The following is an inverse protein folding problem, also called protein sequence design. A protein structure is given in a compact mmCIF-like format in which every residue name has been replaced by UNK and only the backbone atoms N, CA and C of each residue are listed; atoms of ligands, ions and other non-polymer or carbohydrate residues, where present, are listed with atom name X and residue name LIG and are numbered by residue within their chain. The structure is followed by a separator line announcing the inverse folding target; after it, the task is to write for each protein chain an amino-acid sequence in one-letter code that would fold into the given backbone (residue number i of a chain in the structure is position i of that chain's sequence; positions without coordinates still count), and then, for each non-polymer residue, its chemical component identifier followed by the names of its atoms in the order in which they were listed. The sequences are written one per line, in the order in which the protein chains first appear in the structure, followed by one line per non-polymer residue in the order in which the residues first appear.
data_IF_967836068233
#
_entry.id   IF_967836068233
#
_cell.length_a   1.000
_cell.length_b   1.000
_cell.length_c   1.000
_cell.angle_alpha   90.00
_cell.angle_beta   90.00
_cell.angle_gamma   90.00
#
_symmetry.space_group_name_H-M   'P 1'
#
loop_
_entity.id
_entity.type
_entity.pdbx_description
1 polymer ?
#
# COMPACT_ATOMS: atom_id res chain seq x y z
N UNK A 1 10.72 -11.18 10.86
CA UNK A 1 9.56 -11.46 9.90
C UNK A 1 10.05 -11.25 8.36
N UNK A 2 9.98 -12.14 7.88
CA UNK A 2 9.94 -11.25 5.82
C UNK A 2 8.86 -10.19 5.42
N UNK A 3 9.46 -9.37 4.93
CA UNK A 3 8.78 -8.52 3.89
C UNK A 3 7.59 -8.97 3.18
N UNK A 4 8.14 -10.26 2.90
CA UNK A 4 6.99 -10.88 1.61
C UNK A 4 5.70 -11.59 3.06
N UNK A 5 5.98 -11.63 4.11
CA UNK A 5 4.91 -12.23 5.18
C UNK A 5 4.60 -11.16 5.99
N UNK A 6 5.16 -10.09 6.14
CA UNK A 6 4.63 -8.81 6.41
C UNK A 6 3.60 -7.92 5.40
N UNK A 7 3.94 -8.48 3.98
CA UNK A 7 2.90 -7.56 3.08
C UNK A 7 2.03 -8.72 2.77
N UNK A 8 1.93 -10.16 3.18
CA UNK A 8 1.06 -11.18 3.53
C UNK A 8 0.07 -10.75 4.47
N UNK A 9 0.26 -11.01 5.57
CA UNK A 9 -0.39 -10.85 6.98
C UNK A 9 -1.23 -9.21 6.47
N UNK A 10 -0.49 -7.82 5.91
CA UNK A 10 -1.81 -6.45 5.92
C UNK A 10 -2.40 -7.32 4.39
N UNK A 11 -2.02 -8.01 3.72
CA UNK A 11 -3.39 -8.13 2.80
C UNK A 11 -4.13 -9.04 3.03
N UNK A 12 -3.82 -10.05 3.99
CA UNK A 12 -5.28 -10.98 5.01
C UNK A 12 -6.00 -10.16 5.38
N UNK A 13 -5.67 -9.47 6.52
CA UNK A 13 -6.39 -8.26 7.17
C UNK A 13 -7.40 -7.39 6.66
N UNK A 14 -6.83 -7.02 5.30
CA UNK A 14 -7.58 -5.48 4.55
C UNK A 14 -8.93 -6.87 4.08
N UNK A 15 -8.30 -8.22 3.23
CA UNK A 15 -9.48 -9.16 2.68
C UNK A 15 -10.31 -9.25 3.51
N UNK A 16 -9.78 -9.89 5.27
CA UNK A 16 -11.14 -9.61 5.99
C UNK A 16 -12.02 -8.82 6.60
N UNK A 17 -11.16 -7.29 6.10
CA UNK A 17 -12.21 -6.30 6.73
C UNK A 17 -13.43 -5.76 5.23
N UNK A 18 -13.26 -6.65 4.37
CA UNK A 18 -14.04 -6.51 2.98
C UNK A 18 -13.55 -5.73 2.07
N UNK A 19 -11.83 -5.47 1.45
CA UNK A 19 -11.65 -4.74 0.53
C UNK A 19 -11.05 -5.57 -0.44
N UNK A 20 -11.32 -5.43 -1.43
CA UNK A 20 -10.77 -5.98 -2.71
C UNK A 20 -9.12 -5.29 -2.65
N UNK A 21 -8.35 -6.34 -2.55
CA UNK A 21 -6.81 -5.98 -2.32
C UNK A 21 -6.41 -6.52 -4.04
N UNK A 22 -5.25 -5.30 -4.43
CA UNK A 22 -4.56 -5.43 -5.40
C UNK A 22 -3.20 -6.82 -4.98
N UNK A 23 -2.73 -6.97 -6.58
CA UNK A 23 -1.38 -7.76 -6.37
C UNK A 23 -0.21 -6.59 -6.02
N UNK A 24 0.88 -7.06 -5.34
CA UNK A 24 1.57 -6.21 -4.92
C UNK A 24 2.35 -5.33 -5.86
N UNK A 25 2.82 -4.67 -5.94
CA UNK A 25 3.14 -3.55 -6.47
C UNK A 25 4.88 -3.99 -6.42
N UNK A 26 5.03 -4.79 -7.66
CA UNK A 26 6.62 -5.05 -7.75
C UNK A 26 7.35 -4.43 -8.79
N UNK A 27 6.81 -2.98 -9.76
CA UNK A 27 7.81 -2.14 -10.50
C UNK A 27 8.57 -1.44 -9.81
N UNK A 28 9.43 -0.98 -9.67
CA UNK A 28 10.54 0.06 -9.68
C UNK A 28 11.08 1.30 -10.44
N UNK A 29 11.34 2.15 -9.65
CA UNK A 29 10.65 2.65 -8.53
C UNK A 29 9.36 2.11 -7.73
N UNK A 30 9.06 1.59 -6.57
CA UNK A 30 7.53 1.81 -6.01
C UNK A 30 7.62 2.72 -4.81
N UNK A 31 6.39 3.16 -4.65
CA UNK A 31 5.99 4.21 -3.69
C UNK A 31 5.14 3.48 -2.64
N UNK A 32 4.31 2.82 -2.99
CA UNK A 32 3.27 1.89 -2.25
C UNK A 32 3.59 0.39 -2.38
N UNK A 33 3.00 -0.34 -1.63
CA UNK A 33 2.62 -1.99 -1.69
C UNK A 33 1.84 -2.51 -2.76
N UNK A 34 0.78 -2.14 -1.96
CA UNK A 34 -0.53 -2.82 -2.80
C UNK A 34 -1.48 -1.68 -2.25
N UNK A 35 -2.66 -1.71 -3.50
CA UNK A 35 -3.90 -1.14 -3.21
C UNK A 35 -4.57 -1.43 -2.96
N UNK A 36 -6.05 -1.26 -2.15
CA UNK A 36 -6.90 -1.83 -1.49
C UNK A 36 -8.51 -0.89 -1.64
N UNK A 37 -9.38 -1.49 -2.06
CA UNK A 37 -10.49 -0.85 -2.04
C UNK A 37 -11.48 -1.11 -1.77
N UNK A 38 -12.97 -0.57 -0.83
CA UNK A 38 -13.95 -1.05 -0.37
C UNK A 38 -15.06 0.28 -0.87
N UNK A 39 -16.20 -0.17 -1.18
CA UNK A 39 -16.71 0.67 -2.32
C UNK A 39 -16.18 1.62 -2.78
N UNK A 40 -15.94 3.10 -2.85
CA UNK A 40 -15.66 4.28 -3.07
C UNK A 40 -13.66 4.77 -2.32
N UNK A 41 -14.07 4.26 -1.13
CA UNK A 41 -12.70 4.15 -0.33
C UNK A 41 -11.49 3.69 -1.46
N UNK A 42 -10.45 4.19 -1.74
CA UNK A 42 -9.40 3.45 -2.32
C UNK A 42 -8.20 3.54 -1.64
N UNK A 43 -7.42 2.97 -1.31
CA UNK A 43 -6.43 3.10 -0.56
C UNK A 43 -5.33 2.50 -0.55
N UNK A 44 -4.01 3.60 -0.83
CA UNK A 44 -2.76 3.21 -1.30
C UNK A 44 -1.89 2.68 0.23
N UNK A 45 -1.37 1.39 -0.34
CA UNK A 45 -0.51 1.12 1.26
C UNK A 45 0.65 1.07 0.86
N UNK A 46 1.58 1.75 1.65
CA UNK A 46 3.45 1.47 1.90
C UNK A 46 3.69 0.47 3.08
N UNK A 47 3.58 -0.72 3.16
CA UNK A 47 3.89 -1.57 4.30
C UNK A 47 5.67 -1.68 4.58
N UNK A 48 5.62 -1.33 5.81
CA UNK A 48 7.06 -1.34 6.67
C UNK A 48 7.28 -1.78 7.74
N UNK A 49 8.52 -2.52 8.34
CA UNK A 49 8.51 -3.33 9.26
C UNK A 49 9.38 -2.25 10.45
N UNK A 50 10.03 -1.10 9.88
CA UNK A 50 10.25 0.17 10.60
C UNK A 50 9.92 1.58 9.67
N UNK A 51 8.62 2.26 10.93
CA UNK A 51 8.15 3.21 10.12
C UNK A 51 9.08 4.49 9.50
N UNK A 52 10.42 4.14 10.17
CA UNK A 52 11.19 5.46 10.27
C UNK A 52 12.29 5.48 8.75
N UNK A 53 11.58 4.17 8.00
CA UNK A 53 12.06 3.94 6.17
C UNK A 53 11.28 4.58 5.09
N UNK A 54 10.17 5.83 5.74
CA UNK A 54 9.44 5.98 5.13
C UNK A 54 9.98 7.65 4.64
N UNK A 55 10.52 8.01 3.71
CA UNK A 55 11.16 9.17 3.47
C UNK A 55 9.94 9.69 2.63
N UNK A 56 10.80 11.16 2.87
CA UNK A 56 9.40 12.45 2.09
C UNK A 56 9.37 11.96 0.03
N UNK A 57 10.59 11.58 -0.03
CA UNK A 57 10.01 11.85 -1.50
C UNK A 57 9.10 10.35 -1.75
N UNK A 58 9.27 9.44 -1.23
CA UNK A 58 8.04 8.43 -1.31
C UNK A 58 6.91 9.15 -1.37
N UNK A 59 6.54 9.77 0.09
CA UNK A 59 5.65 10.49 0.90
C UNK A 59 5.07 11.09 -0.63
N UNK A 60 5.76 12.12 -1.05
CA UNK A 60 5.23 13.00 -2.04
C UNK A 60 4.83 12.36 -3.41
N UNK A 61 5.38 11.19 -3.60
CA UNK A 61 4.80 10.65 -5.17
C UNK A 61 3.50 9.19 -4.62
N UNK A 62 3.63 9.12 -3.09
CA UNK A 62 2.49 8.51 -2.81
C UNK A 62 1.19 9.42 -2.66
N UNK A 63 1.48 10.72 -2.45
CA UNK A 63 0.12 12.02 -2.27
C UNK A 63 -0.10 12.24 -3.40
N UNK A 64 0.53 12.18 -4.87
CA UNK A 64 0.36 12.16 -5.95
C UNK A 64 -0.34 11.71 -6.06
N UNK A 65 -0.26 10.17 -6.45
CA UNK A 65 -0.94 9.64 -6.72
C UNK A 65 -2.31 9.26 -6.00
N UNK A 66 -2.68 9.26 -4.99
CA UNK A 66 -3.50 9.17 -4.09
C UNK A 66 -4.51 10.59 -4.68
N UNK A 67 -4.24 12.08 -4.78
CA UNK A 67 -4.42 13.00 -5.39
C UNK A 67 -5.23 12.60 -6.82
N UNK A 68 -4.27 11.92 -8.08
CA UNK A 68 -4.60 11.82 -9.20
C UNK A 68 -6.01 10.11 -9.42
N UNK A 69 -5.75 9.46 -7.96
CA UNK A 69 -6.92 8.33 -8.06
C UNK A 69 -7.84 8.37 -6.87
N UNK A 70 -8.03 9.87 -6.40
CA UNK A 70 -9.35 10.04 -5.29
C UNK A 70 -9.06 9.47 -4.26
N UNK A 71 -7.53 9.11 -3.59
CA UNK A 71 -7.40 7.63 -3.06
C UNK A 71 -6.53 8.11 -1.73
#
# INVERSE_FOLDING_TARGET
MSRSALVGNVTAMLKDAGFTVSDRCAIRPKSFDIAARRGDDVVLLKVLANIDAFDGYTGAEMRRLGEYLDA
#
